data_IF_536700320194
#
_entry.id   IF_536700320194
#
_cell.length_a   1.000
_cell.length_b   1.000
_cell.length_c   1.000
_cell.angle_alpha   90.00
_cell.angle_beta   90.00
_cell.angle_gamma   90.00
#
_symmetry.space_group_name_H-M   'P 1'
#
loop_
_entity.id
_entity.type
_entity.pdbx_description
1 polymer ?
#
# COMPACT_ATOMS: atom_id res chain seq x y z
N UNK A 1 -18.30 3.43 -1.13
CA UNK A 1 -19.40 2.30 -1.73
C UNK A 1 -19.61 1.16 -1.37
N UNK A 2 -20.72 0.21 -1.52
CA UNK A 2 -20.48 -1.08 -0.80
C UNK A 2 -19.52 -1.91 -1.51
N UNK A 3 -18.61 -2.71 -0.59
CA UNK A 3 -17.64 -3.54 -0.45
C UNK A 3 -17.82 -4.80 -1.06
N UNK A 4 -19.05 -5.44 -0.59
CA UNK A 4 -20.04 -6.72 -0.62
C UNK A 4 -19.49 -6.94 -2.55
N UNK A 5 -18.98 -8.17 -2.40
CA UNK A 5 -18.87 -8.65 -4.04
C UNK A 5 -17.72 -8.12 -4.74
N UNK A 6 -17.11 -6.81 -4.54
CA UNK A 6 -16.31 -6.15 -4.67
C UNK A 6 -14.76 -6.65 -4.66
N UNK A 7 -14.06 -6.12 -5.70
CA UNK A 7 -12.58 -7.09 -6.19
C UNK A 7 -11.71 -6.14 -6.28
N UNK A 8 -10.56 -6.66 -5.09
CA UNK A 8 -9.90 -5.58 -4.57
C UNK A 8 -8.28 -6.78 -4.86
N UNK A 9 -7.42 -5.67 -5.72
CA UNK A 9 -6.07 -5.96 -5.60
C UNK A 9 -5.05 -5.39 -4.49
N UNK A 10 -4.56 -6.18 -3.68
CA UNK A 10 -3.46 -5.66 -3.12
C UNK A 10 -1.51 -6.03 -2.98
N UNK A 11 -1.29 -5.34 -3.21
CA UNK A 11 0.19 -5.23 -3.95
C UNK A 11 0.96 -5.79 -2.19
N UNK A 12 1.54 -7.04 -2.26
CA UNK A 12 2.48 -6.49 -0.86
C UNK A 12 1.24 -7.28 -0.19
N UNK A 13 0.33 -7.86 -0.77
CA UNK A 13 -0.32 -8.63 0.25
C UNK A 13 -0.53 -9.48 1.14
N UNK A 14 0.87 -10.05 1.25
CA UNK A 14 1.64 -11.16 1.56
C UNK A 14 2.58 -10.80 3.22
N UNK A 15 2.68 -9.39 2.60
CA UNK A 15 3.04 -8.66 3.86
C UNK A 15 2.71 -8.41 5.24
N UNK A 16 3.38 -7.88 5.93
CA UNK A 16 2.58 -7.29 7.56
C UNK A 16 1.77 -6.63 7.84
N UNK A 17 1.72 -5.34 6.95
CA UNK A 17 0.34 -4.70 6.67
C UNK A 17 -0.35 -5.28 6.03
N UNK A 18 -0.10 -5.72 3.87
CA UNK A 18 -1.23 -5.80 3.16
C UNK A 18 -2.01 -7.21 3.79
N UNK A 19 -1.34 -8.26 4.83
CA UNK A 19 -2.22 -8.99 4.99
C UNK A 19 -3.42 -8.65 5.81
N UNK A 20 -3.62 -7.17 6.87
CA UNK A 20 -3.84 -7.07 7.73
C UNK A 20 -5.35 -6.16 6.63
N UNK A 21 -4.93 -5.35 5.61
CA UNK A 21 -5.67 -4.92 4.66
C UNK A 21 -6.16 -5.94 4.09
N UNK A 22 -6.04 -7.20 3.60
CA UNK A 22 -6.27 -8.09 3.16
C UNK A 22 -8.21 -8.78 3.73
N UNK A 23 -7.46 -9.01 5.00
CA UNK A 23 -8.64 -9.29 6.01
C UNK A 23 -9.70 -8.03 6.04
N UNK A 24 -9.40 -7.10 6.50
CA UNK A 24 -10.42 -5.90 6.79
C UNK A 24 -11.29 -5.93 5.20
N UNK A 25 -10.39 -5.87 4.27
CA UNK A 25 -11.48 -5.84 2.91
C UNK A 25 -12.06 -7.29 2.79
N UNK A 26 -12.04 -8.46 3.45
CA UNK A 26 -12.77 -9.34 3.40
C UNK A 26 -13.45 -9.77 4.47
N UNK A 27 -13.34 -8.80 5.08
CA UNK A 27 -14.27 -8.84 6.13
C UNK A 27 -15.54 -8.26 5.77
N UNK A 28 -15.51 -7.36 4.96
CA UNK A 28 -16.37 -6.15 4.05
C UNK A 28 -16.95 -6.70 2.94
N UNK A 29 -16.78 -8.36 2.91
CA UNK A 29 -16.87 -9.34 1.42
C UNK A 29 -16.45 -8.64 0.41
N UNK A 30 -15.70 -8.15 0.29
CA UNK A 30 -14.97 -8.22 -0.94
C UNK A 30 -13.49 -9.55 -1.24
N UNK A 31 -13.55 -9.44 -2.37
CA UNK A 31 -13.19 -10.36 -3.28
C UNK A 31 -11.19 -9.94 -2.82
N UNK A 32 -10.86 -10.81 -2.98
CA UNK A 32 -8.89 -10.44 -3.27
C UNK A 32 -8.37 -11.15 -3.69
N UNK A 33 -7.34 -10.13 -4.71
CA UNK A 33 -6.04 -10.51 -5.42
C UNK A 33 -5.06 -10.05 -4.74
N UNK A 34 -4.55 -11.18 -3.55
CA UNK A 34 -3.07 -11.05 -3.01
C UNK A 34 -1.61 -11.50 -3.87
N UNK A 35 -1.61 -9.94 -4.02
CA UNK A 35 -0.82 -9.58 -5.21
C UNK A 35 0.88 -9.93 -4.34
N UNK A 36 1.95 -10.83 -4.68
CA UNK A 36 3.34 -11.19 -3.87
C UNK A 36 4.52 -10.42 -5.27
N UNK A 37 5.53 -10.52 -4.85
CA UNK A 37 6.45 -10.43 -5.69
C UNK A 37 7.78 -11.72 -5.12
N UNK A 38 7.78 -12.28 -3.84
CA UNK A 38 8.42 -13.44 -3.56
C UNK A 38 7.56 -14.16 -1.97
N UNK A 39 7.70 -15.25 -1.98
CA UNK A 39 7.01 -15.98 -0.65
C UNK A 39 5.80 -16.30 -1.41
N UNK A 40 5.70 -16.90 -2.45
CA UNK A 40 4.11 -17.45 -2.91
C UNK A 40 3.51 -18.32 -2.25
N UNK A 41 4.34 -19.62 -1.38
CA UNK A 41 3.49 -19.95 -0.04
C UNK A 41 2.95 -19.16 1.02
N UNK A 42 3.72 -17.94 1.61
CA UNK A 42 3.00 -16.91 2.27
C UNK A 42 1.66 -16.62 1.47
N UNK A 43 1.76 -15.97 0.67
CA UNK A 43 0.72 -15.41 -0.80
C UNK A 43 -0.61 -16.92 -0.68
N UNK A 44 -0.13 -17.77 -0.63
CA UNK A 44 -0.84 -18.67 -0.59
C UNK A 44 -2.06 -19.35 0.59
N UNK A 45 -1.30 -19.27 1.53
CA UNK A 45 -1.64 -19.29 3.19
C UNK A 45 -2.61 -17.91 3.54
N UNK A 46 -2.53 -16.74 2.94
CA UNK A 46 -3.36 -15.28 3.38
C UNK A 46 -4.36 -15.96 2.10
N UNK A 47 -4.14 -16.02 1.36
CA UNK A 47 -5.45 -16.44 0.33
C UNK A 47 -6.45 -17.52 0.51
N UNK A 48 -5.49 -18.48 1.42
CA UNK A 48 -6.50 -19.78 1.54
C UNK A 48 -7.65 -19.45 3.21
N UNK A 49 -6.32 -18.36 4.27
CA UNK A 49 -7.57 -17.96 5.32
C UNK A 49 -8.59 -16.71 5.71
N UNK A 50 -8.14 -16.16 3.90
CA UNK A 50 -9.55 -15.46 3.78
C UNK A 50 -10.95 -15.89 3.22
N UNK A 51 -10.89 -16.94 2.92
CA UNK A 51 -11.57 -17.84 2.24
C UNK A 51 -12.16 -17.74 3.42
N UNK A 52 -12.35 -17.91 4.89
CA UNK A 52 -12.72 -18.62 6.04
C UNK A 52 -13.60 -16.85 6.22
N UNK A 53 -13.61 -15.72 5.36
CA UNK A 53 -14.42 -14.52 5.43
C UNK A 53 -15.96 -14.98 4.17
N UNK A 54 -15.32 -16.15 3.67
CA UNK A 54 -16.71 -16.26 2.80
C UNK A 54 -16.74 -15.43 1.23
N UNK A 55 -15.49 -14.77 1.38
CA UNK A 55 -15.18 -14.60 -0.14
C UNK A 55 -14.36 -15.28 -1.06
N UNK A 56 -14.16 -15.24 -2.12
CA UNK A 56 -12.81 -15.43 -2.98
C UNK A 56 -11.54 -14.77 -2.77
N UNK A 57 -10.41 -15.28 -2.94
CA UNK A 57 -9.49 -14.84 -2.68
C UNK A 57 -8.31 -15.53 -3.08
N UNK A 58 -7.07 -15.37 -4.35
CA UNK A 58 -6.26 -16.02 -4.75
C UNK A 58 -5.31 -15.08 -5.01
N UNK A 59 -4.00 -15.97 -4.55
CA UNK A 59 -2.42 -15.31 -5.17
C UNK A 59 -2.50 -15.06 -6.20
N UNK A 60 -1.47 -13.97 -6.44
CA UNK A 60 -0.83 -13.18 -8.13
C UNK A 60 0.60 -13.11 -7.43
N UNK A 61 1.41 -13.65 -8.50
CA UNK A 61 2.47 -13.04 -8.79
C UNK A 61 2.69 -12.00 -9.60
N UNK A 62 3.61 -11.01 -8.86
CA UNK A 62 3.72 -9.77 -9.86
C UNK A 62 5.49 -9.01 -8.93
N UNK A 63 6.05 -8.88 -9.83
CA UNK A 63 6.51 -7.66 -9.65
C UNK A 63 6.42 -6.28 -10.26
N UNK A 64 5.86 -5.54 -9.16
CA UNK A 64 5.11 -4.14 -9.35
C UNK A 64 5.82 -2.86 -10.26
N UNK A 65 7.62 -3.55 -10.63
CA UNK A 65 8.85 -2.67 -11.78
C UNK A 65 8.55 -2.86 -12.96
N UNK A 66 7.51 -4.13 -13.05
CA UNK A 66 7.75 -4.87 -14.50
C UNK A 66 6.48 -4.21 -15.31
N UNK A 67 6.33 -3.39 -16.24
CA UNK A 67 4.98 -2.53 -16.22
C UNK A 67 4.14 -3.86 -17.16
N UNK A 68 5.17 -4.82 -17.72
CA UNK A 68 4.14 -6.25 -18.53
C UNK A 68 3.79 -7.04 -17.33
N UNK A 69 4.67 -7.52 -16.59
CA UNK A 69 3.65 -8.46 -15.52
C UNK A 69 2.63 -7.72 -15.00
N UNK A 70 2.74 -6.70 -14.41
CA UNK A 70 1.27 -5.23 -13.95
C UNK A 70 0.30 -5.54 -14.85
N UNK A 71 0.50 -5.35 -16.54
CA UNK A 71 -0.76 -5.60 -17.39
C UNK A 71 -1.21 -7.20 -17.43
N UNK A 72 -0.05 -7.89 -17.15
CA UNK A 72 -0.70 -9.18 -17.06
C UNK A 72 -1.79 -9.75 -15.90
N UNK A 73 -1.00 -9.09 -14.79
CA UNK A 73 -1.96 -9.06 -13.28
C UNK A 73 -3.19 -8.44 -13.57
N UNK A 74 -3.48 -7.49 -14.12
CA UNK A 74 -4.81 -6.60 -14.41
C UNK A 74 -5.54 -7.84 -15.04
N UNK A 75 -4.82 -8.26 -16.53
CA UNK A 75 -6.07 -9.19 -17.25
C UNK A 75 -6.21 -10.51 -16.68
N UNK A 76 -5.42 -11.60 -16.04
CA UNK A 76 -5.50 -12.39 -15.09
C UNK A 76 -6.44 -12.55 -13.95
N UNK A 77 -6.50 -10.84 -12.87
CA UNK A 77 -7.57 -10.96 -12.06
C UNK A 77 -8.87 -10.29 -12.30
N UNK A 78 -8.75 -9.84 -14.01
CA UNK A 78 -9.78 -9.45 -14.86
C UNK A 78 -10.23 -11.04 -15.52
N UNK A 79 -9.85 -11.67 -15.62
CA UNK A 79 -10.15 -13.05 -16.00
C UNK A 79 -11.22 -13.83 -15.12
N UNK A 80 -10.45 -13.94 -13.64
CA UNK A 80 -10.80 -14.71 -12.54
C UNK A 80 -12.02 -14.15 -12.01
N UNK A 81 -11.98 -13.01 -11.73
CA UNK A 81 -13.46 -11.98 -10.54
C UNK A 81 -14.65 -11.33 -11.59
N UNK A 82 -13.96 -11.03 -12.97
CA UNK A 82 -14.75 -10.41 -13.69
C UNK A 82 -14.75 -9.10 -13.83
N UNK A 83 -14.05 -8.41 -12.58
CA UNK A 83 -13.89 -6.86 -12.29
C UNK A 83 -12.52 -6.28 -11.26
N UNK A 84 -12.36 -5.27 -11.36
CA UNK A 84 -11.47 -4.66 -10.73
C UNK A 84 -11.81 -3.77 -9.94
N UNK A 85 -12.62 -3.52 -8.71
CA UNK A 85 -13.06 -2.26 -7.52
C UNK A 85 -12.36 -1.18 -7.09
N UNK A 86 -11.03 -2.11 -6.39
CA UNK A 86 -9.93 -1.36 -5.31
C UNK A 86 -8.76 -1.95 -6.04
N UNK A 87 -7.65 -0.92 -5.65
CA UNK A 87 -6.18 -1.08 -5.43
C UNK A 87 -5.82 -0.56 -4.58
N UNK A 88 -5.18 -1.48 -3.90
CA UNK A 88 -4.22 -1.29 -2.63
C UNK A 88 -2.49 -1.47 -3.29
N UNK A 89 -1.83 -0.03 -3.06
CA UNK A 89 -0.36 -0.27 -3.62
C UNK A 89 0.52 -0.44 -2.21
N UNK A 90 0.19 -1.28 -1.74
CA UNK A 90 1.24 -1.80 -0.49
C UNK A 90 2.78 -2.13 -0.29
N UNK A 91 2.98 -2.76 -1.43
CA UNK A 91 4.10 -2.75 -1.81
C UNK A 91 5.55 -1.67 -1.82
N UNK A 92 6.32 -2.42 -1.05
CA UNK A 92 7.51 -1.31 -1.01
C UNK A 92 8.94 -1.92 -0.53
N UNK A 93 9.77 -1.32 -0.83
CA UNK A 93 11.04 -1.81 -0.60
C UNK A 93 12.01 -0.88 0.36
N UNK A 94 12.97 -1.09 1.10
CA UNK A 94 13.12 -0.14 2.48
C UNK A 94 14.44 -1.07 2.75
N UNK A 95 15.47 0.09 2.57
CA UNK A 95 17.03 -0.13 3.18
C UNK A 95 17.31 0.76 4.45
N UNK A 96 18.10 0.02 5.50
CA UNK A 96 18.59 1.69 6.51
C UNK A 96 20.04 1.83 5.58
N UNK A 97 19.81 3.05 5.31
CA UNK A 97 20.76 3.98 5.20
C UNK A 97 20.88 5.26 6.13
N UNK A 98 21.64 5.83 6.81
CA UNK A 98 22.00 6.94 7.52
C UNK A 98 21.57 7.97 6.54
N UNK A 99 21.06 8.95 6.90
CA UNK A 99 20.82 10.50 6.34
C UNK A 99 22.22 11.32 5.99
N UNK A 100 22.91 11.54 6.97
CA UNK A 100 24.26 11.80 6.86
C UNK A 100 25.25 10.55 6.19
N UNK A 101 25.26 9.51 5.85
CA UNK A 101 25.75 8.53 5.14
C UNK A 101 25.62 8.43 3.42
N UNK A 102 26.05 9.65 2.72
CA UNK A 102 25.53 9.68 1.03
C UNK A 102 26.10 8.74 0.48
N UNK A 103 27.37 8.45 0.97
CA UNK A 103 28.53 7.57 -0.05
C UNK A 103 28.06 6.28 -0.10
N UNK A 104 27.21 5.52 1.13
CA UNK A 104 26.14 4.16 1.03
C UNK A 104 25.08 4.13 0.34
N UNK A 105 24.57 5.83 -0.10
CA UNK A 105 23.07 5.73 -1.17
C UNK A 105 24.03 5.72 -2.61
N UNK A 106 24.24 4.29 -2.71
CA UNK A 106 24.68 3.69 -4.17
C UNK A 106 23.52 4.36 -4.96
N UNK A 107 23.38 4.71 -6.58
CA UNK A 107 22.29 4.56 -7.47
C UNK A 107 21.73 3.51 -7.87
N UNK A 108 22.35 2.13 -7.50
CA UNK A 108 21.06 1.12 -7.71
C UNK A 108 20.62 0.97 -6.48
N UNK A 109 20.86 1.44 -5.13
CA UNK A 109 19.85 1.48 -3.78
C UNK A 109 18.68 2.49 -4.37
N UNK A 110 18.96 3.35 -4.78
CA UNK A 110 18.42 5.20 -4.80
C UNK A 110 17.52 4.55 -6.06
N UNK A 111 17.80 3.92 -6.97
CA UNK A 111 16.66 3.31 -8.11
C UNK A 111 15.56 2.36 -7.72
N UNK A 112 16.29 1.43 -6.96
CA UNK A 112 15.81 0.01 -6.49
C UNK A 112 14.47 0.94 -5.64
N UNK A 113 14.67 1.71 -4.99
CA UNK A 113 13.71 2.11 -3.59
C UNK A 113 12.63 3.11 -4.73
N UNK A 114 13.37 4.04 -5.60
CA UNK A 114 12.33 4.59 -6.11
C UNK A 114 11.53 3.79 -7.48
N UNK A 115 12.33 2.91 -7.88
CA UNK A 115 11.04 1.93 -8.62
C UNK A 115 9.92 1.26 -8.03
N UNK A 116 10.49 0.68 -6.84
CA UNK A 116 9.42 -0.60 -6.03
C UNK A 116 8.36 0.51 -5.47
N UNK A 117 8.91 2.03 -4.75
CA UNK A 117 7.70 2.69 -3.82
C UNK A 117 7.35 3.63 -4.55
N UNK A 118 7.63 3.98 -5.85
CA UNK A 118 6.87 5.17 -6.47
C UNK A 118 6.26 4.45 -8.24
N UNK A 119 7.68 4.34 -8.96
CA UNK A 119 6.99 3.76 -10.43
C UNK A 119 6.37 2.36 -10.29
N UNK A 120 6.44 1.17 -9.52
CA UNK A 120 5.35 -0.03 -9.25
C UNK A 120 3.72 0.79 -8.59
N UNK A 121 3.45 1.74 -7.99
CA UNK A 121 2.47 1.98 -7.64
C UNK A 121 2.05 3.11 -8.96
N UNK A 122 2.39 3.58 -9.90
CA UNK A 122 2.52 4.26 -11.23
C UNK A 122 1.91 3.15 -11.81
N UNK A 123 2.72 2.21 -12.52
CA UNK A 123 2.33 1.00 -13.30
C UNK A 123 1.16 0.29 -12.55
N UNK A 124 0.67 0.28 -11.82
CA UNK A 124 -0.03 -0.48 -10.95
C UNK A 124 -1.59 0.47 -11.53
N UNK A 125 -1.23 1.70 -11.09
CA UNK A 125 -2.31 2.94 -10.98
C UNK A 125 -3.14 2.42 -13.10
N UNK A 126 -2.19 3.22 -13.91
CA UNK A 126 -2.06 3.19 -14.94
C UNK A 126 -2.82 1.99 -16.00
N UNK A 127 -2.51 0.45 -15.29
CA UNK A 127 -3.13 -0.46 -15.60
C UNK A 127 -4.78 -0.82 -15.24
N UNK A 128 -4.79 -0.34 -14.33
CA UNK A 128 -6.47 -0.85 -13.64
C UNK A 128 -7.55 0.26 -13.84
N UNK A 129 -6.49 2.07 -14.34
CA UNK A 129 -7.49 2.98 -14.90
C UNK A 129 -8.23 2.49 -15.68
N UNK A 130 -7.88 2.16 -17.26
CA UNK A 130 -8.90 2.11 -17.96
C UNK A 130 -10.05 1.02 -17.31
N UNK A 131 -10.17 -0.25 -16.81
CA UNK A 131 -10.83 -1.22 -16.65
C UNK A 131 -11.50 -0.45 -15.28
N UNK A 132 -11.48 0.06 -14.62
CA UNK A 132 -12.40 1.31 -13.33
C UNK A 132 -13.08 1.96 -14.21
N UNK A 133 -12.55 3.07 -15.04
CA UNK A 133 -13.25 4.14 -15.77
C UNK A 133 -14.28 3.27 -16.64
N UNK A 134 -14.39 2.14 -17.48
CA UNK A 134 -15.12 1.31 -17.84
C UNK A 134 -16.36 0.71 -17.37
N UNK A 135 -15.54 0.66 -15.78
CA UNK A 135 -16.70 0.13 -14.98
C UNK A 135 -18.13 1.45 -14.03
N UNK A 136 -17.38 2.88 -14.78
CA UNK A 136 -17.84 3.99 -13.90
C UNK A 136 -17.48 4.19 -12.65
N UNK A 137 -16.93 3.33 -12.13
CA UNK A 137 -16.14 3.67 -10.61
C UNK A 137 -14.31 3.19 -10.13
N UNK A 138 -14.11 3.44 -9.40
CA UNK A 138 -13.02 2.55 -9.08
C UNK A 138 -12.35 3.34 -6.99
N UNK A 139 -11.68 2.48 -6.43
CA UNK A 139 -11.16 2.97 -5.44
C UNK A 139 -9.29 2.80 -5.44
N UNK A 140 -8.46 3.74 -5.46
CA UNK A 140 -7.26 3.74 -5.06
C UNK A 140 -6.54 4.07 -3.66
N UNK A 141 -5.94 3.10 -3.10
CA UNK A 141 -5.32 3.53 -2.02
C UNK A 141 -4.34 3.56 -1.59
N UNK A 142 -2.90 4.62 -1.63
CA UNK A 142 -1.63 4.31 -2.19
C UNK A 142 -1.31 4.00 -0.24
N UNK A 143 -0.04 3.30 -0.21
CA UNK A 143 0.46 3.40 1.36
C UNK A 143 1.84 3.79 1.12
N UNK A 144 1.90 5.44 1.76
CA UNK A 144 2.82 5.58 1.99
C UNK A 144 3.96 5.66 3.50
N UNK A 145 4.15 6.84 3.61
CA UNK A 145 4.79 6.93 5.25
C UNK A 145 4.56 7.73 6.32
N UNK A 146 4.65 8.30 6.93
CA UNK A 146 5.30 9.95 7.30
C UNK A 146 6.67 10.05 7.29
N UNK A 147 7.57 9.24 6.82
CA UNK A 147 8.71 9.70 6.32
C UNK A 147 8.59 10.52 4.70
N UNK A 148 7.37 10.49 3.86
CA UNK A 148 7.32 11.32 2.94
C UNK A 148 6.25 12.49 3.30
N UNK A 149 5.77 13.09 4.56
CA UNK A 149 5.44 14.26 5.12
C UNK A 149 6.92 15.39 6.08
N UNK A 150 8.01 14.86 6.27
CA UNK A 150 8.99 15.00 6.73
C UNK A 150 10.55 14.29 6.13
N UNK A 151 11.74 14.92 6.49
CA UNK A 151 13.02 14.51 6.49
C UNK A 151 13.21 13.66 7.37
N UNK A 152 12.68 12.15 7.54
CA UNK A 152 12.62 11.30 8.11
C UNK A 152 12.90 9.66 7.88
N UNK A 153 12.97 8.71 8.29
CA UNK A 153 12.83 7.33 8.04
C UNK A 153 13.92 6.74 7.51
N UNK A 154 14.00 5.63 6.91
CA UNK A 154 15.34 4.95 7.07
C UNK A 154 16.24 5.15 5.71
N UNK A 155 15.87 6.17 5.26
CA UNK A 155 16.89 6.62 4.16
C UNK A 155 16.64 7.87 3.03
N UNK A 156 17.12 8.53 2.52
CA UNK A 156 16.54 9.32 2.00
C UNK A 156 16.03 9.38 0.84
N UNK A 157 16.20 8.15 0.18
CA UNK A 157 15.82 7.31 -0.93
C UNK A 157 13.99 7.19 -0.68
N UNK A 158 14.17 6.15 0.16
CA UNK A 158 12.63 6.04 1.34
C UNK A 158 11.91 7.40 1.47
N UNK A 159 12.23 8.09 1.95
CA UNK A 159 11.59 9.56 2.36
C UNK A 159 11.60 10.53 1.29
N UNK A 160 12.12 10.31 -0.03
CA UNK A 160 11.45 11.33 -1.12
C UNK A 160 10.86 9.93 -2.18
N UNK A 161 10.80 8.38 -1.91
CA UNK A 161 9.43 8.30 -3.15
C UNK A 161 8.43 8.00 -1.78
N UNK A 162 8.32 7.98 -0.87
CA UNK A 162 7.01 8.20 0.00
C UNK A 162 6.71 9.85 -0.46
N UNK A 163 6.96 10.39 -0.39
CA UNK A 163 7.04 11.96 -0.79
C UNK A 163 6.17 11.62 -2.22
N UNK A 164 7.01 11.83 -2.74
CA UNK A 164 6.86 11.18 -4.54
C UNK A 164 4.82 10.51 -4.93
N UNK A 165 4.96 9.29 -3.38
CA UNK A 165 3.44 8.51 -3.73
C UNK A 165 2.48 9.63 -3.15
N UNK A 166 3.12 10.39 -2.06
CA UNK A 166 1.77 11.39 -1.48
C UNK A 166 1.36 12.44 -2.61
N UNK A 167 2.05 12.99 -3.43
CA UNK A 167 2.10 14.02 -4.41
C UNK A 167 1.35 13.00 -5.76
N UNK A 168 2.26 11.66 -5.93
CA UNK A 168 1.06 10.98 -7.04
C UNK A 168 -0.18 10.64 -6.86
N UNK A 169 -0.51 10.67 -5.48
CA UNK A 169 -1.96 10.76 -4.98
C UNK A 169 -2.72 11.30 -5.25
N UNK A 170 -2.35 12.90 -5.23
CA UNK A 170 -2.79 14.19 -5.92
C UNK A 170 -3.52 14.09 -6.94
N UNK A 171 -1.68 13.97 -7.84
CA UNK A 171 -2.08 14.14 -9.29
C UNK A 171 -2.76 12.80 -10.28
N UNK A 172 -2.33 11.99 -9.19
CA UNK A 172 -4.49 10.70 -9.71
C UNK A 172 -5.49 11.02 -9.42
N UNK A 173 -6.07 11.37 -8.42
CA UNK A 173 -7.22 11.90 -7.88
C UNK A 173 -7.68 12.80 -9.15
N UNK A 174 -6.89 13.87 -9.35
CA UNK A 174 -6.86 14.70 -11.07
C UNK A 174 -7.25 13.89 -12.42
N UNK A 175 -6.52 13.04 -12.28
CA UNK A 175 -6.12 12.67 -14.12
C UNK A 175 -7.27 11.47 -13.86
N UNK A 176 -7.82 10.83 -12.64
CA UNK A 176 -8.91 10.06 -12.89
C UNK A 176 -10.73 10.21 -12.44
N UNK A 177 -10.65 11.46 -11.65
CA UNK A 177 -11.73 12.03 -11.44
C UNK A 177 -12.97 11.83 -12.70
N UNK A 178 -14.13 11.85 -12.43
CA UNK A 178 -15.04 11.47 -11.44
C UNK A 178 -15.15 10.22 -11.00
N UNK A 179 -14.64 9.51 -11.72
CA UNK A 179 -14.83 7.73 -12.16
C UNK A 179 -13.97 7.30 -10.38
N UNK A 180 -13.16 7.60 -10.43
CA UNK A 180 -11.79 6.70 -9.59
C UNK A 180 -11.11 7.81 -8.88
N UNK A 181 -11.86 7.46 -7.39
CA UNK A 181 -11.23 7.83 -5.86
C UNK A 181 -9.13 7.48 -6.08
N UNK A 182 -8.63 8.57 -5.39
CA UNK A 182 -7.41 7.94 -5.23
C UNK A 182 -6.79 8.90 -4.13
N UNK A 183 -6.70 7.80 -2.92
CA UNK A 183 -6.38 8.41 -1.63
C UNK A 183 -4.95 7.86 -1.05
N UNK A 184 -4.79 8.04 0.06
CA UNK A 184 -3.07 7.89 0.94
C UNK A 184 -3.31 7.62 2.12
N UNK A 185 -2.94 6.58 2.74
CA UNK A 185 -2.78 6.10 4.09
C UNK A 185 -0.99 6.19 4.39
N UNK A 186 -0.71 7.43 5.16
CA UNK A 186 0.86 7.63 5.22
C UNK A 186 1.05 6.86 7.60
N UNK A 187 1.26 5.46 7.37
CA UNK A 187 1.50 5.01 8.25
C UNK A 187 3.01 5.67 9.10
N UNK A 188 2.80 5.61 10.35
CA UNK A 188 3.94 5.74 10.95
C UNK A 188 4.68 4.33 11.61
N UNK A 189 5.73 4.39 12.39
CA UNK A 189 6.36 2.84 12.81
C UNK A 189 4.91 1.55 12.84
N UNK A 190 5.39 0.49 12.18
CA UNK A 190 4.53 -0.54 12.49
C UNK A 190 5.33 -1.76 13.11
N UNK A 191 5.38 -2.40 13.84
CA UNK A 191 5.80 -3.35 14.38
C UNK A 191 5.12 -4.59 13.91
N UNK A 192 6.35 -5.55 13.60
CA UNK A 192 6.35 -6.64 13.09
C UNK A 192 5.85 -6.77 11.60
N UNK A 193 6.16 -5.60 11.27
CA UNK A 193 6.31 -5.65 9.46
C UNK A 193 8.22 -5.61 8.78
N UNK A 194 8.04 -6.32 7.66
CA UNK A 194 9.36 -6.07 7.12
C UNK A 194 10.22 -4.87 7.37
N UNK A 195 9.63 -3.75 6.86
CA UNK A 195 10.28 -2.45 7.08
C UNK A 195 10.98 -2.17 8.38
N UNK A 196 10.19 -2.95 9.67
CA UNK A 196 10.80 -3.00 10.81
C UNK A 196 11.78 -3.82 11.54
N UNK A 197 11.47 -5.20 10.83
CA UNK A 197 12.26 -6.31 11.81
C UNK A 197 13.69 -5.95 11.84
N UNK A 198 13.98 -5.07 11.30
CA UNK A 198 15.75 -5.18 11.73
C UNK A 198 15.70 -3.52 12.79
N UNK A 199 15.02 -3.67 13.26
CA UNK A 199 15.23 -2.31 14.11
C UNK A 199 15.11 -3.14 15.31
N UNK A 200 16.26 -2.82 16.76
CA UNK A 200 16.22 -2.84 17.76
C UNK A 200 14.65 -2.26 18.61
N UNK A 201 14.71 -2.81 19.72
CA UNK A 201 13.63 -2.60 20.52
C UNK A 201 13.56 -1.23 20.97
N UNK A 202 15.40 -0.51 21.40
CA UNK A 202 15.41 0.78 21.45
C UNK A 202 15.11 1.44 20.70
N UNK A 203 14.84 1.01 19.57
CA UNK A 203 14.77 2.03 18.38
C UNK A 203 13.01 1.91 18.02
N UNK A 204 12.48 1.06 18.91
CA UNK A 204 11.04 1.12 18.44
C UNK A 204 10.62 1.73 19.55
N UNK A 205 11.20 2.00 20.65
CA UNK A 205 10.66 2.65 22.17
C UNK A 205 10.66 4.15 22.36
N UNK A 206 11.72 4.52 21.60
CA UNK A 206 12.40 6.03 20.62
C UNK A 206 11.38 6.18 19.90
N UNK A 207 10.79 5.55 19.39
CA UNK A 207 9.75 5.81 18.19
C UNK A 207 8.72 6.29 19.13
N UNK A 208 8.26 5.00 19.66
CA UNK A 208 6.52 5.15 20.69
C UNK A 208 6.87 6.15 21.34
N UNK A 209 7.92 6.82 22.38
CA UNK A 209 7.50 7.70 23.29
C UNK A 209 7.51 8.74 22.93
N UNK A 210 8.50 8.79 21.29
CA UNK A 210 7.93 10.23 20.64
C UNK A 210 6.52 10.73 20.27
N UNK A 211 5.81 9.68 20.05
CA UNK A 211 4.48 9.74 19.73
C UNK A 211 3.64 10.44 20.94
N UNK A 212 2.51 11.13 20.90
CA UNK A 212 1.82 11.70 21.70
C UNK A 212 0.91 10.44 22.81
N UNK A 213 0.39 9.32 21.63
CA UNK A 213 -0.13 8.31 22.47
C UNK A 213 0.66 7.29 23.40
N UNK A 214 2.40 7.66 22.86
CA UNK A 214 3.26 6.84 23.68
C UNK A 214 3.40 5.23 23.23
N UNK A 215 3.22 4.76 21.79
CA UNK A 215 3.05 3.57 21.27
C UNK A 215 3.23 4.05 19.85
N UNK A 216 3.57 2.71 18.94
CA UNK A 216 3.59 2.68 18.12
C UNK A 216 2.30 2.78 16.81
N UNK A 217 2.50 3.17 15.83
CA UNK A 217 1.35 3.22 15.10
C UNK A 217 0.11 1.49 14.73
N UNK A 218 -0.85 1.50 14.59
CA UNK A 218 -1.57 0.31 14.30
C UNK A 218 -1.83 -0.15 13.50
N UNK A 219 -1.53 -1.26 13.11
CA UNK A 219 -1.65 -2.00 11.43
C UNK A 219 -3.04 -1.70 10.96
N UNK A 220 -4.22 -1.96 12.27
CA UNK A 220 -5.59 -2.52 12.11
C UNK A 220 -6.47 -1.29 11.97
N UNK A 221 -5.34 -0.11 12.59
CA UNK A 221 -5.80 1.24 12.31
C UNK A 221 -5.74 1.93 10.75
N UNK A 222 -4.67 1.02 10.46
CA UNK A 222 -4.38 1.60 8.67
C UNK A 222 -4.71 0.69 7.82
N UNK A 223 -5.41 -0.73 8.32
CA UNK A 223 -6.09 -1.15 7.15
C UNK A 223 -8.07 -0.94 7.42
N UNK A 224 -8.10 -0.29 8.58
CA UNK A 224 -9.84 0.27 8.74
C UNK A 224 -9.42 1.71 7.93
N UNK A 225 -8.78 2.29 8.14
CA UNK A 225 -8.57 3.93 7.47
C UNK A 225 -8.96 3.52 5.57
N UNK A 226 -7.78 2.35 5.37
CA UNK A 226 -8.07 1.76 3.70
C UNK A 226 -9.60 1.62 3.51
N UNK A 227 -9.68 0.58 4.47
CA UNK A 227 -11.40 0.56 4.45
C UNK A 227 -12.90 1.74 3.70
N UNK A 228 -12.24 2.62 5.03
CA UNK A 228 -12.72 4.12 5.38
C UNK A 228 -12.58 4.26 3.52
N UNK A 229 -11.62 4.82 3.14
CA UNK A 229 -11.21 5.36 1.85
C UNK A 229 -12.06 4.41 0.69
N UNK A 230 -11.89 2.91 0.84
CA UNK A 230 -12.53 2.13 -0.55
C UNK A 230 -14.30 2.63 0.15
N UNK A 231 -14.86 3.06 1.04
CA UNK A 231 -16.31 2.98 0.82
C UNK A 231 -16.58 4.66 1.20
N UNK A 232 -15.84 5.71 1.03
CA UNK A 232 -16.54 6.74 0.71
C UNK A 232 -16.41 7.10 -0.62
N UNK A 233 -17.47 8.51 -0.80
CA UNK A 233 -17.96 8.62 -2.11
C UNK A 233 -17.37 9.99 -2.43
N UNK A 234 -17.31 10.74 -1.62
CA UNK A 234 -16.68 12.18 -1.79
C UNK A 234 -15.46 12.52 -1.21
N UNK A 235 -14.53 11.51 -1.06
CA UNK A 235 -13.04 11.61 -0.35
C UNK A 235 -11.97 11.50 -1.60
N UNK A 236 -11.40 12.30 -2.33
CA UNK A 236 -10.40 12.21 -2.93
C UNK A 236 -8.80 13.09 -3.05
N UNK A 237 -7.73 12.55 -2.93
CA UNK A 237 -6.67 13.09 -3.65
C UNK A 237 -5.88 13.76 -2.33
N UNK A 238 -6.72 12.89 -0.97
CA UNK A 238 -6.77 13.01 0.84
C UNK A 238 -5.15 11.88 0.99
N UNK A 239 -4.27 12.26 1.99
CA UNK A 239 -3.23 11.66 2.71
C UNK A 239 -3.64 11.90 4.30
N UNK A 240 -4.08 10.46 4.78
CA UNK A 240 -4.08 10.14 6.34
C UNK A 240 -2.70 9.78 7.02
N UNK A 241 -2.55 10.81 8.05
CA UNK A 241 -1.50 9.96 8.89
C UNK A 241 -1.90 8.99 9.72
N UNK A 242 -1.02 8.44 10.52
CA UNK A 242 -1.99 6.90 11.17
C UNK A 242 -0.15 6.51 11.97
N UNK A 243 -0.04 7.54 12.95
CA UNK A 243 1.15 7.52 13.28
C UNK A 243 0.97 8.09 14.98
N UNK A 244 0.22 7.56 15.43
CA UNK A 244 -0.22 7.58 17.33
C UNK A 244 0.57 9.08 17.73
N UNK A 245 0.55 10.25 16.68
CA UNK A 245 0.27 11.97 16.86
C UNK A 245 1.69 11.56 17.33
N UNK A 246 2.53 11.39 16.25
CA UNK A 246 3.90 11.70 16.34
C UNK A 246 4.40 12.50 15.20
N UNK A 247 3.70 13.32 14.14
CA UNK A 247 3.60 14.09 13.38
C UNK A 247 2.39 14.87 13.08
N UNK A 248 2.93 16.43 12.89
CA UNK A 248 1.46 17.13 12.79
C UNK A 248 1.75 17.70 11.39
N UNK A 249 0.90 18.18 10.82
CA UNK A 249 0.95 18.80 8.87
C UNK A 249 0.10 19.42 8.75
#
# INVERSE_FOLDING_TARGET
MDLKNSVAIVTGGNGGLGQRICHALASEGANIAVVYAQSAKEADAVAHELTGHGVEAAPFACDVTQSAQVARLVDEVTKKFGRIDILINDAAYNKSIPFDDLDRMTVEEWSKIIDVNLTGPFHCIKAVAPVMKKQGRGRIVNIASVAGLGPSGSSIAYAVSKAGLIHLTKCMAVALAPHVLVNCVAPGLLEGTRATANLSNAQIERSASGALLKRAADKDDCADQVVTFCRADTTTGVTVAIDAGRSFH
#
